data_IF_511584124130
#
_entry.id   IF_511584124130
#
_cell.length_a   1.000
_cell.length_b   1.000
_cell.length_c   1.000
_cell.angle_alpha   90.00
_cell.angle_beta   90.00
_cell.angle_gamma   90.00
#
_symmetry.space_group_name_H-M   'P 1'
#
loop_
_entity.id
_entity.type
_entity.pdbx_description
1 polymer ?
#
# COMPACT_ATOMS: atom_id res chain seq x y z
N UNK A 1 -3.95 12.70 -12.34
CA UNK A 1 -4.40 12.22 -11.00
C UNK A 1 -5.64 11.33 -11.12
N UNK A 2 -5.86 9.80 -11.25
CA UNK A 2 -7.54 9.41 -11.28
C UNK A 2 -7.44 8.22 -9.77
N UNK A 3 -8.37 9.17 -9.15
CA UNK A 3 -9.41 8.84 -7.89
C UNK A 3 -10.84 8.07 -7.66
N UNK A 4 -11.11 7.89 -9.04
CA UNK A 4 -12.13 7.57 -9.12
C UNK A 4 -12.18 6.59 -10.28
N UNK A 5 -13.83 5.50 -10.38
CA UNK A 5 -13.81 5.11 -11.49
C UNK A 5 -14.14 5.72 -12.29
N UNK A 6 -13.89 5.17 -13.62
CA UNK A 6 -14.54 5.43 -14.90
C UNK A 6 -15.75 5.27 -15.06
N UNK A 7 -16.63 6.15 -15.81
CA UNK A 7 -17.90 5.69 -15.79
C UNK A 7 -17.68 4.09 -17.51
N UNK A 8 -18.58 3.56 -17.58
CA UNK A 8 -18.31 2.20 -18.28
C UNK A 8 -17.76 2.62 -19.58
N UNK A 9 -18.43 3.51 -20.03
CA UNK A 9 -17.79 3.85 -21.62
C UNK A 9 -17.15 5.01 -21.98
N UNK A 10 -16.13 5.64 -21.04
CA UNK A 10 -15.21 6.55 -20.75
C UNK A 10 -14.22 5.44 -21.55
N UNK A 11 -13.01 5.50 -22.12
CA UNK A 11 -11.69 5.11 -22.91
C UNK A 11 -10.63 5.26 -21.76
N UNK A 12 -10.03 3.65 -21.63
CA UNK A 12 -8.67 3.85 -20.49
C UNK A 12 -7.48 4.51 -21.38
N UNK A 13 -7.44 5.75 -20.78
CA UNK A 13 -6.24 6.47 -21.76
C UNK A 13 -4.77 5.93 -20.67
N UNK A 14 -4.79 5.08 -19.95
CA UNK A 14 -3.17 5.32 -19.18
C UNK A 14 -2.66 3.90 -19.62
N UNK A 15 -1.78 3.84 -20.00
CA UNK A 15 -1.36 2.58 -19.80
C UNK A 15 -1.41 2.23 -18.16
N UNK A 16 -1.52 0.82 -18.60
CA UNK A 16 -1.23 -0.01 -17.59
C UNK A 16 -0.08 -0.18 -16.31
N UNK A 17 -0.21 -0.35 -14.98
CA UNK A 17 0.58 -0.09 -14.66
C UNK A 17 1.77 -1.38 -14.14
N UNK A 18 2.98 -1.17 -14.78
CA UNK A 18 3.86 -2.32 -14.30
C UNK A 18 4.26 -2.42 -13.24
N UNK A 19 3.89 -1.70 -11.81
CA UNK A 19 4.37 -1.42 -10.28
C UNK A 19 3.41 -0.89 -9.75
N UNK A 20 3.34 -0.89 -8.23
CA UNK A 20 2.39 0.48 -7.44
C UNK A 20 2.94 0.00 -6.52
N UNK A 21 2.69 1.74 -5.85
CA UNK A 21 3.35 2.20 -4.40
C UNK A 21 2.59 2.25 -4.15
N UNK A 22 1.87 2.00 -2.80
CA UNK A 22 0.94 2.27 -1.91
C UNK A 22 1.46 3.02 -0.35
N UNK A 23 1.11 4.64 -0.17
CA UNK A 23 1.90 5.12 0.59
C UNK A 23 1.40 6.46 0.42
N UNK A 24 1.06 7.10 1.70
CA UNK A 24 0.92 6.50 2.92
C UNK A 24 -0.22 5.46 2.98
N UNK A 25 -0.09 3.96 3.83
CA UNK A 25 -1.69 4.19 3.70
C UNK A 25 -2.29 3.49 5.01
N UNK A 26 -3.75 3.70 4.95
CA UNK A 26 -3.87 3.79 6.54
C UNK A 26 -4.56 2.26 7.31
N UNK A 27 -4.28 2.09 8.14
CA UNK A 27 -4.78 0.69 8.79
C UNK A 27 -6.26 0.28 8.10
N UNK A 28 -7.13 0.85 8.06
CA UNK A 28 -8.26 1.07 7.55
C UNK A 28 -8.36 0.06 6.16
N UNK A 29 -7.66 0.96 5.29
CA UNK A 29 -7.31 0.60 3.95
C UNK A 29 -6.62 -0.71 3.65
N UNK A 30 -5.90 -0.37 4.48
CA UNK A 30 -4.78 -2.14 4.68
C UNK A 30 -5.41 -3.48 5.26
N UNK A 31 -6.65 -2.90 6.44
CA UNK A 31 -7.51 -4.22 6.28
C UNK A 31 -8.64 -4.82 5.60
N UNK A 32 -8.99 -3.71 4.85
CA UNK A 32 -9.72 -3.78 3.60
C UNK A 32 -9.62 -4.35 2.47
N UNK A 33 -8.11 -3.90 2.20
CA UNK A 33 -7.20 -4.25 1.04
C UNK A 33 -6.70 -5.75 1.59
N UNK A 34 -6.56 -6.72 2.62
CA UNK A 34 -6.33 -7.59 2.87
C UNK A 34 -7.52 -8.37 3.04
N UNK A 35 -8.25 -8.62 3.51
CA UNK A 35 -9.84 -8.76 3.11
C UNK A 35 -10.95 -8.96 1.69
N UNK A 36 -9.79 -8.24 1.04
CA UNK A 36 -10.49 -7.97 -0.93
C UNK A 36 -11.58 -7.46 -0.84
N UNK A 37 -11.26 -6.35 0.14
CA UNK A 37 -12.79 -5.14 0.17
C UNK A 37 -12.01 -3.92 -1.06
N UNK A 38 -13.34 -3.95 -2.47
CA UNK A 38 -12.09 -3.23 -3.25
C UNK A 38 -13.72 -1.91 -3.65
N UNK A 39 -13.72 -1.12 -2.29
CA UNK A 39 -14.96 -0.28 -2.16
C UNK A 39 -14.26 1.32 -2.86
N UNK A 40 -12.80 1.55 -3.01
CA UNK A 40 -12.29 2.44 -3.57
C UNK A 40 -11.70 2.17 -5.07
N UNK A 41 -11.73 3.30 -6.02
CA UNK A 41 -10.64 2.48 -6.89
C UNK A 41 -9.35 2.18 -6.44
N UNK A 42 -8.36 2.74 -5.69
CA UNK A 42 -7.03 2.65 -5.61
C UNK A 42 -6.92 1.02 -4.99
N UNK A 43 -8.19 0.64 -3.72
CA UNK A 43 -8.15 -0.74 -3.02
C UNK A 43 -8.92 -1.61 -4.39
N UNK A 44 -9.46 -1.67 -5.14
CA UNK A 44 -9.48 -2.34 -6.47
C UNK A 44 -8.64 -2.55 -7.18
N UNK A 45 -7.46 -1.49 -7.58
CA UNK A 45 -6.53 -2.05 -8.52
C UNK A 45 -5.63 -2.66 -7.45
N UNK A 46 -5.42 -2.40 -5.94
CA UNK A 46 -4.68 -2.80 -5.25
C UNK A 46 -4.72 -4.49 -5.56
N UNK A 47 -6.19 -5.36 -5.19
CA UNK A 47 -6.99 -5.82 -5.33
C UNK A 47 -6.22 -7.09 -6.40
N UNK A 48 -6.30 -6.39 -7.66
CA UNK A 48 -6.28 -7.02 -8.94
C UNK A 48 -4.78 -7.16 -9.00
N UNK A 49 -3.71 -6.11 -8.53
CA UNK A 49 -2.12 -5.99 -8.41
C UNK A 49 -1.76 -7.21 -7.97
N UNK A 50 -2.46 -7.45 -6.62
CA UNK A 50 -1.89 -8.85 -6.18
C UNK A 50 -2.17 -10.28 -7.08
N UNK A 51 -3.24 -10.80 -7.25
CA UNK A 51 -3.82 -11.16 -8.41
C UNK A 51 -3.04 -11.25 -9.81
N UNK A 52 -2.40 -10.33 -10.41
CA UNK A 52 -1.59 -10.08 -10.99
C UNK A 52 -0.51 -10.88 -10.78
N UNK A 53 -0.07 -10.57 -9.84
CA UNK A 53 1.60 -10.61 -9.40
C UNK A 53 2.53 -9.80 -9.86
N UNK A 54 1.95 -8.49 -9.75
CA UNK A 54 2.76 -7.33 -10.02
C UNK A 54 3.71 -6.60 -8.69
N UNK A 55 4.81 -6.34 -8.86
CA UNK A 55 5.53 -5.70 -7.97
C UNK A 55 4.66 -4.42 -6.95
N UNK A 56 4.21 -4.95 -6.11
CA UNK A 56 3.57 -3.94 -4.97
C UNK A 56 4.48 -4.01 -3.58
N UNK A 57 4.69 -2.31 -3.29
CA UNK A 57 4.95 -1.99 -2.30
C UNK A 57 4.50 -1.28 -1.49
N UNK A 58 3.93 -1.26 0.02
CA UNK A 58 2.92 -0.71 1.01
C UNK A 58 3.65 -0.27 1.99
N UNK A 59 3.41 0.89 2.48
CA UNK A 59 3.61 1.84 4.05
C UNK A 59 2.76 1.88 4.63
N UNK A 60 2.72 1.37 5.52
CA UNK A 60 1.63 1.77 6.14
C UNK A 60 1.92 2.95 7.36
N UNK A 61 1.24 4.25 7.45
CA UNK A 61 0.57 5.36 8.23
C UNK A 61 -0.02 5.64 9.37
N UNK A 62 0.36 4.92 10.31
CA UNK A 62 -0.58 5.17 11.46
C UNK A 62 0.27 5.16 13.18
N UNK A 63 -1.21 5.42 13.77
CA UNK A 63 -0.09 5.90 15.58
C UNK A 63 -0.11 4.26 16.23
N UNK A 64 0.43 3.79 17.08
CA UNK A 64 1.04 2.67 17.52
C UNK A 64 0.02 1.92 18.15
N UNK A 65 -1.21 3.09 18.56
CA UNK A 65 -2.19 2.12 18.89
C UNK A 65 -3.26 1.14 17.88
N UNK A 66 -3.28 2.22 16.62
CA UNK A 66 -4.14 1.02 15.24
C UNK A 66 -3.44 0.04 14.53
N UNK A 67 -1.54 0.57 14.69
CA UNK A 67 -1.23 -0.30 14.11
C UNK A 67 -0.89 -1.73 15.16
N UNK A 68 -0.77 -1.82 15.94
CA UNK A 68 -0.76 -2.57 17.48
C UNK A 68 -2.08 -3.53 16.86
N UNK A 69 -2.78 -3.77 16.12
CA UNK A 69 -3.93 -3.85 16.39
C UNK A 69 -3.99 -5.39 15.72
N UNK A 70 -4.67 -6.63 16.85
CA UNK A 70 -4.35 -7.91 16.25
C UNK A 70 -4.59 -8.27 14.54
N UNK A 71 -5.67 -7.58 13.99
CA UNK A 71 -6.14 -7.66 12.58
C UNK A 71 -5.40 -6.88 11.59
N UNK A 72 -4.56 -5.83 12.13
CA UNK A 72 -3.82 -5.16 11.21
C UNK A 72 -2.33 -5.85 10.96
N UNK A 73 -2.08 -6.46 11.89
CA UNK A 73 -1.10 -7.30 11.77
C UNK A 73 -1.48 -8.58 11.17
N UNK A 74 -2.26 -9.05 11.14
CA UNK A 74 -3.28 -10.87 10.50
C UNK A 74 -2.65 -9.97 8.76
N UNK A 75 -3.35 -8.45 8.86
CA UNK A 75 -3.53 -7.89 7.15
C UNK A 75 -2.09 -7.47 6.40
N UNK A 76 -0.96 -7.39 7.73
CA UNK A 76 0.26 -7.16 6.72
C UNK A 76 0.56 -8.68 6.71
N UNK A 77 0.52 -9.36 7.61
CA UNK A 77 1.03 -10.91 7.14
C UNK A 77 0.87 -11.65 6.03
N UNK A 78 -0.52 -11.55 5.72
CA UNK A 78 -1.38 -11.85 4.92
C UNK A 78 -0.74 -11.67 3.50
N UNK A 79 -1.03 -10.02 3.50
CA UNK A 79 -0.51 -9.03 2.05
C UNK A 79 1.29 -9.42 1.76
N UNK A 80 2.17 -9.54 2.79
CA UNK A 80 3.49 -10.42 2.74
C UNK A 80 3.38 -11.48 1.87
N UNK A 81 2.66 -12.28 2.64
CA UNK A 81 2.32 -13.72 1.95
C UNK A 81 2.34 -13.98 0.97
N UNK A 82 1.32 -12.40 0.22
CA UNK A 82 0.92 -12.47 -1.15
C UNK A 82 1.64 -12.04 -2.64
N UNK A 83 3.04 -11.84 -1.53
CA UNK A 83 4.45 -10.92 -2.42
C UNK A 83 4.44 -9.21 -2.11
N UNK A 84 3.78 -8.92 -1.68
CA UNK A 84 3.57 -7.68 -1.42
C UNK A 84 4.79 -6.58 -0.32
N UNK A 85 5.61 -6.05 -0.42
CA UNK A 85 6.47 -5.28 -0.20
C UNK A 85 6.18 -4.76 0.96
N UNK A 86 6.13 -4.88 2.10
CA UNK A 86 5.46 -4.15 3.62
C UNK A 86 6.62 -2.88 4.34
N UNK A 87 6.48 -2.42 4.15
CA UNK A 87 7.44 -1.36 5.00
C UNK A 87 6.86 -1.13 6.04
N UNK A 88 7.66 -1.26 7.63
CA UNK A 88 6.70 -0.87 8.86
C UNK A 88 8.38 -1.51 9.51
N UNK A 89 7.50 -0.57 10.56
CA UNK A 89 8.98 -0.75 11.76
C UNK A 89 9.81 0.62 12.06
N UNK A 90 10.96 0.55 13.38
CA UNK A 90 11.37 1.82 13.12
C UNK A 90 12.05 2.29 12.96
N UNK A 91 12.71 1.54 12.16
CA UNK A 91 14.00 1.15 10.83
C UNK A 91 13.09 2.07 9.63
N UNK A 92 12.08 1.84 9.03
CA UNK A 92 11.30 2.75 8.12
C UNK A 92 10.52 4.47 9.07
N UNK A 93 10.01 4.30 9.60
CA UNK A 93 9.03 5.37 10.59
C UNK A 93 9.05 4.86 11.85
N UNK A 94 9.15 5.70 12.84
CA UNK A 94 8.69 5.31 14.30
C UNK A 94 6.84 6.00 14.11
N UNK A 95 6.51 4.87 14.86
CA UNK A 95 5.41 5.26 15.15
C UNK A 95 4.59 6.36 16.39
N UNK A 96 4.12 7.70 15.82
CA UNK A 96 3.33 8.18 16.81
C UNK A 96 2.47 8.15 17.54
N UNK A 97 2.28 8.85 18.38
CA UNK A 97 1.02 8.69 19.75
C UNK A 97 -0.18 9.04 19.15
N UNK A 98 -1.40 8.20 19.23
CA UNK A 98 -2.55 8.65 18.91
C UNK A 98 -3.53 9.88 18.73
N UNK A 99 -3.75 10.54 17.75
CA UNK A 99 -3.80 12.07 17.54
C UNK A 99 -2.83 13.00 17.43
N UNK A 100 -1.48 12.56 17.02
CA UNK A 100 -0.77 12.96 16.64
C UNK A 100 0.21 13.10 14.87
N UNK A 101 -0.90 12.46 14.38
CA UNK A 101 -0.33 12.29 12.92
C UNK A 101 0.35 13.08 12.07
N UNK A 102 -0.49 14.52 12.29
CA UNK A 102 -0.67 15.73 11.48
C UNK A 102 1.21 16.26 11.57
N UNK A 103 1.51 16.09 12.98
CA UNK A 103 2.98 16.42 13.48
C UNK A 103 3.86 15.72 12.93
N UNK A 104 3.96 14.95 11.94
CA UNK A 104 4.78 13.94 11.69
C UNK A 104 4.76 13.48 10.08
N UNK A 105 3.39 13.84 9.57
CA UNK A 105 2.92 13.08 8.30
C UNK A 105 4.02 14.08 6.95
N UNK A 106 4.61 15.10 7.47
CA UNK A 106 5.89 15.75 6.83
C UNK A 106 7.38 15.39 6.79
N UNK A 107 7.70 14.26 7.58
CA UNK A 107 8.72 13.30 7.96
C UNK A 107 8.62 12.08 7.12
N UNK A 108 7.32 11.93 6.62
CA UNK A 108 7.28 10.34 6.00
C UNK A 108 8.15 10.23 4.64
N UNK A 109 9.10 9.20 5.13
CA UNK A 109 9.91 8.92 3.83
C UNK A 109 9.56 7.88 2.91
N UNK A 110 9.05 9.33 2.10
CA UNK A 110 8.49 8.23 0.66
C UNK A 110 9.98 7.59 -0.25
N UNK A 111 11.19 8.36 0.10
CA UNK A 111 12.17 7.57 -0.62
C UNK A 111 12.66 5.96 -0.65
N UNK A 112 11.77 5.89 0.51
CA UNK A 112 11.95 4.04 1.34
C UNK A 112 10.61 3.15 0.27
N UNK A 113 9.76 3.99 0.07
CA UNK A 113 8.93 3.29 -1.23
C UNK A 113 9.48 2.83 -2.46
N UNK A 114 9.96 4.04 -3.06
CA UNK A 114 10.68 3.97 -4.27
C UNK A 114 11.91 3.02 -4.33
N UNK A 115 13.07 3.37 -3.44
CA UNK A 115 13.78 1.96 -3.34
C UNK A 115 13.52 0.78 -2.94
N UNK A 116 12.94 0.35 -2.18
CA UNK A 116 11.91 -1.13 -2.18
C UNK A 116 11.15 -1.57 -3.30
N UNK A 117 10.95 -0.69 -4.40
CA UNK A 117 9.93 -0.92 -5.46
C UNK A 117 11.14 -1.12 -6.61
N UNK A 118 12.17 -0.55 -6.33
CA UNK A 118 13.45 -0.97 -7.61
C UNK A 118 14.46 -2.14 -7.56
N UNK A 119 14.09 -2.29 -6.06
CA UNK A 119 14.94 -3.83 -5.70
C UNK A 119 13.39 -5.02 -4.95
N UNK A 120 12.76 -4.62 -5.94
CA UNK A 120 11.51 -5.05 -5.71
C UNK A 120 11.59 -7.01 -6.56
N UNK A 121 11.35 -8.31 -5.77
CA UNK A 121 11.60 -9.31 -6.40
C UNK A 121 10.99 -9.59 -7.48
N UNK A 122 10.13 -9.10 -8.17
CA UNK A 122 9.00 -9.57 -9.17
C UNK A 122 9.47 -7.98 -10.39
N UNK A 123 10.03 -7.17 -9.80
CA UNK A 123 10.52 -5.80 -10.89
C UNK A 123 11.85 -6.38 -11.65
N UNK A 124 12.08 -7.27 -11.34
CA UNK A 124 13.57 -7.66 -12.39
C UNK A 124 12.87 -8.53 -13.16
N UNK A 125 11.64 -9.10 -12.85
CA UNK A 125 11.10 -10.47 -14.08
C UNK A 125 10.31 -9.72 -15.12
N UNK A 126 9.77 -8.85 -15.02
CA UNK A 126 9.23 -8.15 -16.10
C UNK A 126 9.81 -6.72 -17.32
N UNK A 127 11.45 -7.16 -17.07
CA UNK A 127 12.84 -5.99 -17.90
C UNK A 127 12.50 -7.02 -18.95
#
# INVERSE_FOLDING_TARGET
MRSQYKEPDAPDILPPADAMIVAPITCNSLAKWAAGISDTLPLGLLVEAVGKREPVVAMPFSNWAQISFPAVHDAMRKLTDWGVTVLVGDDVYKQHEPGTGENYIHLFPWHLAWQALLSHPWHSQNK
#
